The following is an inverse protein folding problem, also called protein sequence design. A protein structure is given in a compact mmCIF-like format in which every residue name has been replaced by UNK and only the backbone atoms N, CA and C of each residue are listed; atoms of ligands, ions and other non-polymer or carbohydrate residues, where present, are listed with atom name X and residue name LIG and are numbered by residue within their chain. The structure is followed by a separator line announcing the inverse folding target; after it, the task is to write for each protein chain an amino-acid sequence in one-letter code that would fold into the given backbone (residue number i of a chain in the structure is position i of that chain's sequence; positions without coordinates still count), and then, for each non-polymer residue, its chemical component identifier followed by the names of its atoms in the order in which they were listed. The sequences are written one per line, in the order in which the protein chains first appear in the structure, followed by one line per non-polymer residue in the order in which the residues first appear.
data_IF_913722361774
#
_entry.id   IF_913722361774
#
_cell.length_a   1.000
_cell.length_b   1.000
_cell.length_c   1.000
_cell.angle_alpha   90.00
_cell.angle_beta   90.00
_cell.angle_gamma   90.00
#
_symmetry.space_group_name_H-M   'P 1'
#
loop_
_entity.id
_entity.type
_entity.pdbx_description
1 polymer ?
#
# COMPACT_ATOMS: atom_id res chain seq x y z
N UNK A 1 0.87 -29.54 2.70
CA UNK A 1 0.27 -28.78 2.16
C UNK A 1 0.89 -27.01 1.33
N UNK A 2 1.11 -27.45 -0.36
CA UNK A 2 1.33 -26.82 -1.16
C UNK A 2 1.01 -25.61 -1.68
N UNK A 3 1.46 -23.97 -1.37
CA UNK A 3 0.44 -23.20 -1.14
C UNK A 3 1.15 -22.00 -2.62
N UNK A 4 0.72 -21.17 -3.08
CA UNK A 4 1.25 -20.24 -4.20
C UNK A 4 0.74 -18.53 -3.24
N UNK A 5 2.16 -17.79 -3.22
CA UNK A 5 1.82 -16.83 -2.43
C UNK A 5 2.42 -15.97 -3.11
N UNK A 6 1.70 -14.59 -3.48
CA UNK A 6 1.74 -13.51 -4.40
C UNK A 6 1.74 -12.35 -3.23
N UNK A 7 2.63 -11.45 -2.66
CA UNK A 7 3.29 -10.36 -1.60
C UNK A 7 3.25 -9.38 -2.20
N UNK A 8 2.70 -8.36 -2.54
CA UNK A 8 2.51 -6.87 -2.88
C UNK A 8 2.44 -5.79 -1.92
N UNK A 9 3.14 -4.96 -1.96
CA UNK A 9 2.91 -3.71 -1.61
C UNK A 9 2.16 -2.20 -1.97
N UNK A 10 1.11 -2.06 -2.03
CA UNK A 10 0.18 -0.99 -2.55
C UNK A 10 -0.19 0.43 -1.42
N UNK A 11 0.38 1.34 -2.09
CA UNK A 11 0.88 3.13 -1.09
C UNK A 11 -0.51 2.90 -0.53
N UNK A 12 -1.85 2.98 -1.35
CA UNK A 12 -2.98 3.39 -1.20
C UNK A 12 -4.27 2.31 -1.40
N UNK A 13 -5.56 2.05 -0.37
CA UNK A 13 -5.79 1.01 -0.25
C UNK A 13 -7.10 1.68 -1.80
N UNK A 14 -6.58 2.45 -1.98
CA UNK A 14 -7.77 2.99 -3.73
C UNK A 14 -6.78 3.86 -4.81
N UNK A 15 -6.20 3.06 -5.50
CA UNK A 15 -5.05 3.92 -6.95
C UNK A 15 -5.90 4.04 -7.73
N UNK A 16 -7.23 4.65 -7.34
CA UNK A 16 -7.93 4.69 -8.85
C UNK A 16 -9.00 3.30 -9.17
N UNK A 17 -9.09 2.31 -8.25
CA UNK A 17 -9.39 1.10 -8.23
C UNK A 17 -9.42 0.22 -7.24
N UNK A 18 -10.82 -0.97 -6.92
CA UNK A 18 -10.99 -1.67 -6.11
C UNK A 18 -9.42 -2.59 -6.19
N UNK A 19 -8.30 -2.88 -5.29
CA UNK A 19 -7.56 -3.54 -5.02
C UNK A 19 -7.80 -5.11 -4.42
N UNK A 20 -9.11 -4.96 -4.39
CA UNK A 20 -9.58 -6.57 -3.95
C UNK A 20 -9.55 -7.32 -5.52
N UNK A 21 -9.97 -6.15 -6.67
CA UNK A 21 -10.14 -6.96 -7.77
C UNK A 21 -8.85 -7.03 -8.24
N UNK A 22 -7.76 -6.52 -8.27
CA UNK A 22 -6.31 -6.53 -8.87
C UNK A 22 -5.69 -8.08 -8.12
N UNK A 23 -6.11 -8.20 -6.57
CA UNK A 23 -6.14 -9.68 -6.31
C UNK A 23 -6.61 -10.41 -6.42
N UNK A 24 -7.83 -10.28 -6.90
CA UNK A 24 -8.83 -12.02 -7.40
C UNK A 24 -7.69 -11.78 -8.66
N UNK A 25 -7.87 -10.88 -9.86
CA UNK A 25 -6.64 -11.06 -10.98
C UNK A 25 -5.65 -12.21 -10.87
N UNK A 26 -4.85 -11.38 -9.69
CA UNK A 26 -3.55 -12.02 -9.68
C UNK A 26 -3.98 -13.63 -9.09
N UNK A 27 -4.72 -13.41 -8.17
CA UNK A 27 -4.60 -15.04 -7.59
C UNK A 27 -5.52 -16.09 -8.43
N UNK A 28 -6.53 -15.82 -9.69
CA UNK A 28 -7.29 -16.62 -11.55
C UNK A 28 -5.58 -16.67 -11.54
N UNK A 29 -4.68 -15.81 -12.31
CA UNK A 29 -3.14 -16.02 -13.10
C UNK A 29 -2.92 -16.99 -12.48
N UNK A 30 -1.85 -16.94 -10.80
CA UNK A 30 -1.60 -17.94 -10.13
C UNK A 30 -2.23 -19.32 -10.20
N UNK A 31 -3.70 -19.42 -10.39
CA UNK A 31 -4.12 -20.91 -10.33
C UNK A 31 -4.47 -21.05 -11.87
N UNK A 32 -4.47 -20.62 -12.92
CA UNK A 32 -3.87 -20.62 -14.13
C UNK A 32 -2.72 -21.17 -14.39
N UNK A 33 -1.73 -20.33 -14.14
CA UNK A 33 -0.33 -20.51 -14.24
C UNK A 33 0.22 -22.31 -14.14
N UNK A 34 -0.40 -22.81 -13.16
CA UNK A 34 -0.05 -24.11 -11.90
C UNK A 34 -0.41 -25.56 -13.30
N UNK A 35 -1.07 -24.95 -14.56
CA UNK A 35 -1.62 -26.01 -15.65
C UNK A 35 -0.18 -26.43 -16.44
N UNK A 36 0.11 -27.32 -16.65
CA UNK A 36 1.34 -27.72 -17.17
C UNK A 36 2.72 -27.94 -16.33
N UNK A 37 2.32 -27.47 -15.20
CA UNK A 37 3.52 -27.83 -14.43
C UNK A 37 3.07 -27.94 -12.59
N UNK A 38 2.19 -27.77 -12.49
CA UNK A 38 1.43 -28.49 -11.02
C UNK A 38 0.53 -29.69 -11.54
N UNK A 39 -0.06 -29.44 -12.54
CA UNK A 39 -1.38 -30.25 -13.18
C UNK A 39 -1.46 -30.58 -14.55
N UNK A 40 -1.82 -31.43 -14.69
CA UNK A 40 -2.32 -31.42 -16.07
C UNK A 40 -3.45 -32.37 -16.44
N UNK A 41 -4.12 -31.96 -17.30
CA UNK A 41 -5.28 -32.63 -17.75
C UNK A 41 -6.61 -32.78 -16.79
N UNK A 42 -6.97 -34.21 -16.78
CA UNK A 42 -7.96 -33.99 -15.67
C UNK A 42 -7.51 -33.74 -14.28
N UNK A 43 -6.63 -33.47 -13.88
CA UNK A 43 -5.99 -33.63 -12.29
C UNK A 43 -6.03 -32.60 -11.57
N UNK A 44 -7.50 -31.85 -11.82
CA UNK A 44 -8.04 -30.89 -11.03
C UNK A 44 -7.05 -31.04 -9.43
N UNK A 45 -7.35 -32.20 -8.84
CA UNK A 45 -7.51 -32.16 -7.45
C UNK A 45 -5.72 -31.71 -6.95
N UNK A 46 -4.75 -31.67 -7.70
CA UNK A 46 -3.55 -31.13 -7.71
C UNK A 46 -3.63 -29.84 -7.32
N UNK A 47 -4.20 -28.93 -7.73
CA UNK A 47 -4.62 -27.15 -7.79
C UNK A 47 -4.20 -26.94 -6.20
N UNK A 48 -2.94 -25.90 -6.02
CA UNK A 48 -2.69 -25.62 -5.14
C UNK A 48 -3.37 -24.57 -4.93
N UNK A 49 -3.71 -23.95 -3.29
CA UNK A 49 -4.27 -22.83 -3.32
C UNK A 49 -3.74 -21.62 -3.51
N UNK A 50 -4.06 -20.32 -4.23
CA UNK A 50 -3.61 -19.54 -4.30
C UNK A 50 -3.72 -18.02 -3.07
N UNK A 51 -2.63 -17.20 -2.84
CA UNK A 51 -2.91 -16.48 -2.17
C UNK A 51 -2.45 -14.90 -2.64
N UNK A 52 -3.09 -13.82 -3.00
CA UNK A 52 -2.71 -12.78 -3.25
C UNK A 52 -2.78 -11.62 -1.89
N UNK A 53 -1.97 -11.06 -1.32
CA UNK A 53 -1.54 -10.50 -0.14
C UNK A 53 -1.19 -9.52 -0.64
N UNK A 54 -1.91 -8.33 -0.34
CA UNK A 54 -1.56 -6.57 -0.33
C UNK A 54 -1.63 -5.91 1.07
N UNK A 55 -0.12 -5.41 1.03
CA UNK A 55 -0.13 -4.62 2.32
C UNK A 55 -0.39 -3.29 2.07
N UNK A 56 -1.34 -2.40 2.50
CA UNK A 56 -1.67 -1.04 2.25
C UNK A 56 -1.01 0.03 3.31
N UNK A 57 -0.15 0.87 3.46
CA UNK A 57 0.58 0.95 4.47
C UNK A 57 -0.02 2.63 5.04
N UNK A 58 -0.94 3.59 3.73
CA UNK A 58 -1.55 4.26 3.78
C UNK A 58 -2.92 3.92 3.74
N UNK A 59 -3.66 3.40 4.20
CA UNK A 59 -5.12 3.26 3.83
C UNK A 59 -6.16 4.66 4.02
N UNK A 60 -7.03 4.71 3.74
CA UNK A 60 -7.84 5.37 4.26
C UNK A 60 -8.20 5.33 5.97
N UNK A 61 -8.74 6.58 6.35
CA UNK A 61 -9.35 6.40 7.93
C UNK A 61 -10.11 5.09 8.20
N UNK A 62 -11.04 4.87 6.89
CA UNK A 62 -12.16 4.33 7.68
C UNK A 62 -11.45 3.02 7.40
N UNK A 63 -10.98 2.45 6.86
CA UNK A 63 -9.56 1.36 6.84
C UNK A 63 -8.88 0.50 7.49
N UNK A 64 -8.21 1.75 8.22
CA UNK A 64 -6.75 1.15 9.32
C UNK A 64 -7.09 0.46 10.24
N UNK A 65 -5.84 -0.49 10.01
CA UNK A 65 -5.90 -1.85 10.92
C UNK A 65 -6.95 -2.22 11.07
N UNK A 66 -7.16 -2.70 9.81
CA UNK A 66 -7.72 -3.75 9.49
C UNK A 66 -7.05 -5.27 8.23
N UNK A 67 -7.73 -6.30 8.54
CA UNK A 67 -7.21 -7.45 7.37
C UNK A 67 -8.00 -8.00 6.84
N UNK A 68 -8.45 -8.01 5.55
CA UNK A 68 -9.73 -7.91 5.12
C UNK A 68 -8.95 -9.37 3.87
N UNK A 69 -10.51 -10.61 4.64
CA UNK A 69 -9.88 -11.76 3.50
C UNK A 69 -10.93 -11.80 2.46
N UNK A 70 -10.93 -12.05 1.22
CA UNK A 70 -11.78 -11.97 -0.03
C UNK A 70 -12.22 -13.94 -0.63
N UNK A 71 -12.62 -14.51 -0.25
CA UNK A 71 -12.59 -16.00 -0.75
C UNK A 71 -13.61 -16.53 -1.53
N UNK A 72 -13.47 -17.56 -2.43
CA UNK A 72 -14.71 -18.58 -2.27
C UNK A 72 -15.70 -18.98 -1.52
N UNK A 73 -16.99 -19.09 -0.88
CA UNK A 73 -17.47 -19.49 -0.37
C UNK A 73 -18.98 -19.98 -1.05
N UNK A 74 -19.18 -21.63 -0.60
CA UNK A 74 -20.02 -21.75 -1.35
C UNK A 74 -21.38 -21.71 -0.48
N UNK A 75 -22.49 -21.76 -1.18
CA UNK A 75 -23.83 -21.38 -0.85
C UNK A 75 -24.81 -21.85 -1.35
N UNK A 76 -25.52 -22.74 -0.51
CA UNK A 76 -26.55 -23.64 -1.05
C UNK A 76 -27.70 -22.76 -1.93
N UNK A 77 -28.11 -23.06 -2.76
CA UNK A 77 -29.40 -22.38 -3.61
C UNK A 77 -30.41 -23.26 -3.54
N UNK A 78 -30.53 -24.27 -3.77
CA UNK A 78 -31.44 -25.68 -3.17
C UNK A 78 -30.34 -27.04 -3.46
N UNK A 79 -30.70 -27.91 -2.64
CA UNK A 79 -30.25 -28.92 -1.82
C UNK A 79 -29.15 -28.89 -0.83
N UNK A 80 -28.29 -29.35 -0.88
CA UNK A 80 -27.01 -30.06 0.00
C UNK A 80 -26.18 -29.98 -0.66
N UNK A 81 -25.01 -29.50 -0.55
CA UNK A 81 -23.81 -29.58 -1.11
C UNK A 81 -22.59 -30.90 0.28
N UNK A 82 -22.00 -31.64 -0.98
CA UNK A 82 -21.05 -32.42 -0.46
C UNK A 82 -19.79 -32.28 -0.66
N UNK A 83 -19.29 -31.39 -0.91
CA UNK A 83 -17.85 -30.85 -1.51
C UNK A 83 -17.58 -30.43 -0.58
N UNK A 84 -15.59 -31.13 -0.49
CA UNK A 84 -15.48 -30.53 1.13
C UNK A 84 -14.47 -29.28 0.87
N UNK A 85 -14.39 -28.41 1.89
CA UNK A 85 -14.28 -27.05 1.71
C UNK A 85 -12.68 -27.01 1.25
N UNK A 86 -11.71 -28.07 1.73
CA UNK A 86 -10.30 -27.68 0.72
C UNK A 86 -10.39 -27.85 -0.84
N UNK A 87 -11.56 -28.09 -1.58
CA UNK A 87 -11.92 -28.40 -2.70
C UNK A 87 -11.78 -27.50 -3.77
N UNK A 88 -12.66 -26.54 -2.84
CA UNK A 88 -13.20 -25.06 -3.41
C UNK A 88 -12.35 -24.01 -2.86
N UNK A 89 -11.63 -23.83 -1.72
CA UNK A 89 -11.13 -22.70 -0.84
C UNK A 89 -9.84 -22.84 -1.58
N UNK A 90 -9.74 -22.75 -3.00
CA UNK A 90 -8.28 -22.11 -3.89
C UNK A 90 -7.70 -20.89 -4.24
N UNK A 91 -9.10 -19.77 -3.73
CA UNK A 91 -8.69 -18.44 -5.06
C UNK A 91 -8.77 -17.41 -3.39
N UNK A 92 -7.60 -16.86 -2.61
CA UNK A 92 -7.97 -15.84 -1.58
C UNK A 92 -6.85 -14.85 -2.25
N UNK A 93 -7.48 -13.65 -1.55
CA UNK A 93 -7.31 -12.35 -1.63
C UNK A 93 -6.85 -11.66 -0.44
N UNK A 94 -5.75 -11.35 0.28
CA UNK A 94 -6.05 -10.74 1.82
C UNK A 94 -5.45 -9.69 1.42
N UNK A 95 -6.29 -8.50 2.24
CA UNK A 95 -5.75 -6.89 1.94
C UNK A 95 -5.37 -6.72 3.90
N UNK A 96 -4.11 -6.21 3.96
CA UNK A 96 -3.44 -6.03 5.21
C UNK A 96 -3.52 -4.32 5.50
N UNK A 97 -4.73 -3.58 6.02
CA UNK A 97 -4.65 -2.26 5.73
C UNK A 97 -3.61 -1.75 7.17
N UNK A 98 -2.75 -1.30 7.31
CA UNK A 98 -1.67 -0.51 8.24
C UNK A 98 -2.50 0.70 8.80
N UNK A 99 -2.16 0.95 10.00
CA UNK A 99 -2.69 2.07 10.71
C UNK A 99 -1.73 3.00 11.64
N UNK A 100 -2.21 4.10 11.94
CA UNK A 100 -1.48 4.60 12.64
C UNK A 100 -0.79 3.74 14.15
N UNK A 101 0.56 3.53 14.33
CA UNK A 101 1.01 3.17 15.70
C UNK A 101 0.95 3.47 16.76
N UNK A 102 -0.33 4.64 16.66
CA UNK A 102 -0.50 5.08 18.23
C UNK A 102 -1.61 4.70 18.48
N UNK A 103 -1.05 3.79 19.86
CA UNK A 103 -2.08 2.68 20.81
C UNK A 103 -1.35 1.38 20.51
N UNK A 104 -2.30 0.49 21.80
CA UNK A 104 -2.22 -0.94 21.77
C UNK A 104 -2.95 -1.24 20.20
N UNK A 105 -2.21 -2.28 19.28
CA UNK A 105 -3.14 -3.14 18.23
C UNK A 105 -3.12 -3.99 18.90
N UNK A 106 -4.23 -4.49 19.17
CA UNK A 106 -5.01 -5.82 19.56
C UNK A 106 -4.69 -7.05 18.61
N UNK A 107 -3.93 -6.61 17.71
CA UNK A 107 -3.18 -7.71 16.54
C UNK A 107 -1.96 -7.93 16.30
N UNK A 108 -1.34 -9.22 16.53
CA UNK A 108 0.12 -9.47 16.32
C UNK A 108 0.38 -8.93 14.72
N UNK A 109 -0.28 -10.07 13.61
CA UNK A 109 0.06 -9.39 12.58
C UNK A 109 0.46 -8.06 12.17
N UNK A 110 -0.82 -7.55 12.23
CA UNK A 110 -1.08 -5.76 11.91
C UNK A 110 0.05 -4.82 12.99
N UNK A 111 0.47 -5.06 14.42
CA UNK A 111 1.77 -4.74 14.70
C UNK A 111 2.75 -4.99 14.73
N UNK A 112 3.42 -6.20 13.77
CA UNK A 112 4.37 -6.82 13.29
C UNK A 112 4.88 -5.88 11.70
N UNK A 113 3.87 -6.15 10.92
CA UNK A 113 4.12 -5.17 9.92
C UNK A 113 4.06 -4.01 10.01
N UNK A 114 3.15 -3.43 10.97
CA UNK A 114 2.64 -1.68 11.29
C UNK A 114 4.50 -0.79 11.82
N UNK A 115 4.95 -2.14 12.75
CA UNK A 115 6.34 -2.32 13.25
C UNK A 115 7.52 -1.53 11.89
N UNK A 116 7.34 -2.97 10.99
CA UNK A 116 8.30 -3.20 10.08
C UNK A 116 8.21 -1.88 8.83
N UNK A 117 6.99 -1.64 8.49
CA UNK A 117 6.36 -0.55 7.39
C UNK A 117 6.49 1.04 8.06
N UNK A 118 6.60 0.81 8.87
CA UNK A 118 6.04 2.54 9.98
C UNK A 118 7.28 3.78 9.63
N UNK A 119 6.52 4.32 8.43
CA UNK A 119 7.53 5.95 8.58
C UNK A 119 8.04 6.81 9.80
N UNK A 120 7.24 6.91 10.87
CA UNK A 120 7.61 7.35 12.04
C UNK A 120 8.60 6.91 12.84
N UNK A 121 8.96 5.35 12.60
CA UNK A 121 10.02 4.17 13.81
C UNK A 121 11.21 4.59 13.20
N UNK A 122 12.45 5.32 13.66
CA UNK A 122 13.60 4.99 13.76
C UNK A 122 14.37 3.45 13.35
N UNK A 123 15.35 3.29 13.09
CA UNK A 123 15.58 2.43 12.38
C UNK A 123 16.05 1.49 14.18
N UNK A 124 16.66 2.23 15.25
CA UNK A 124 16.62 1.71 16.36
C UNK A 124 15.87 0.82 17.14
N UNK A 125 14.34 1.65 16.92
CA UNK A 125 13.29 1.74 17.45
C UNK A 125 12.68 0.34 16.79
N UNK A 126 12.40 0.15 15.73
CA UNK A 126 12.34 -0.83 14.50
C UNK A 126 12.92 -1.89 15.43
N UNK A 127 14.54 -2.29 15.27
CA UNK A 127 15.19 -3.02 15.70
C UNK A 127 15.03 -3.36 17.04
N UNK A 128 15.15 -2.64 17.99
CA UNK A 128 14.84 -3.32 19.39
C UNK A 128 13.37 -4.16 19.88
N UNK A 129 12.39 -3.16 18.87
CA UNK A 129 10.97 -3.76 19.22
C UNK A 129 10.92 -5.26 18.62
N UNK A 130 11.30 -5.45 17.17
CA UNK A 130 11.56 -6.69 16.78
C UNK A 130 12.17 -7.40 17.11
N UNK A 131 13.35 -7.22 17.60
CA UNK A 131 14.10 -8.31 18.69
C UNK A 131 13.21 -8.63 19.68
N UNK A 132 12.96 -7.53 20.22
CA UNK A 132 12.46 -8.30 22.03
C UNK A 132 10.80 -8.41 22.20
N UNK A 133 10.17 -7.73 21.17
CA UNK A 133 8.92 -8.50 20.89
C UNK A 133 8.14 -9.77 19.88
N UNK A 134 9.21 -10.03 19.01
CA UNK A 134 8.94 -10.43 18.06
C UNK A 134 9.81 -11.99 18.05
N UNK A 135 11.16 -11.97 18.86
CA UNK A 135 12.35 -12.51 19.21
C UNK A 135 13.26 -12.39 17.84
N UNK A 136 12.90 -11.41 16.80
CA UNK A 136 13.76 -11.50 15.61
C UNK A 136 15.22 -11.20 15.58
N UNK A 137 16.33 -12.13 15.31
CA UNK A 137 17.54 -12.14 16.11
C UNK A 137 17.72 -11.18 14.54
N UNK A 138 18.39 -10.05 14.86
CA UNK A 138 18.91 -9.30 13.66
C UNK A 138 20.19 -9.55 13.38
N UNK A 139 20.43 -10.39 11.62
CA UNK A 139 21.71 -10.92 11.07
C UNK A 139 22.02 -9.25 10.22
N UNK A 140 23.46 -9.39 10.28
CA UNK A 140 24.33 -8.30 9.53
C UNK A 140 23.48 -7.92 8.34
N UNK A 141 22.84 -9.05 7.58
CA UNK A 141 21.49 -8.81 6.45
C UNK A 141 20.69 -8.06 6.55
N UNK A 142 19.69 -8.37 7.71
CA UNK A 142 18.41 -7.90 7.89
C UNK A 142 18.92 -6.80 8.31
N UNK A 143 19.64 -5.95 9.32
CA UNK A 143 19.95 -5.16 9.57
C UNK A 143 20.18 -3.87 8.34
N UNK A 144 20.42 -4.70 7.14
CA UNK A 144 21.35 -3.52 5.95
C UNK A 144 19.68 -3.44 5.33
N UNK A 145 19.43 -4.01 4.97
CA UNK A 145 18.02 -4.45 4.45
C UNK A 145 16.75 -3.75 4.79
N UNK A 146 16.68 -3.37 6.71
CA UNK A 146 16.13 -2.61 7.26
C UNK A 146 16.75 -1.49 7.17
N UNK A 147 17.91 -1.14 7.04
CA UNK A 147 18.36 0.34 7.35
C UNK A 147 18.53 0.92 5.91
N UNK A 148 18.27 0.49 4.74
CA UNK A 148 18.17 0.34 3.41
C UNK A 148 16.65 0.92 3.52
N UNK A 149 15.28 0.88 4.05
CA UNK A 149 14.15 0.34 3.89
C UNK A 149 13.86 1.60 4.64
N UNK A 150 14.37 1.91 5.86
CA UNK A 150 13.93 3.23 6.49
C UNK A 150 14.73 4.65 6.06
N UNK A 151 16.02 4.08 5.24
CA UNK A 151 16.19 5.26 4.32
C UNK A 151 15.62 5.81 3.38
N UNK A 152 15.32 4.76 2.35
CA UNK A 152 14.01 5.21 1.30
C UNK A 152 12.76 5.89 2.00
N UNK A 153 12.16 5.20 2.78
CA UNK A 153 11.12 6.05 3.40
C UNK A 153 11.27 7.77 4.04
N UNK A 154 12.25 7.85 4.77
CA UNK A 154 12.42 9.23 4.88
C UNK A 154 12.96 9.79 3.59
N UNK A 155 13.29 9.32 2.67
CA UNK A 155 13.84 9.85 1.49
C UNK A 155 12.42 10.42 0.81
N UNK A 156 11.16 9.42 0.69
CA UNK A 156 10.20 9.93 -0.03
C UNK A 156 9.00 10.99 0.74
N UNK A 157 9.05 10.38 2.03
CA UNK A 157 8.45 11.48 2.92
C UNK A 157 9.07 13.20 2.55
N UNK A 158 10.55 13.34 2.64
CA UNK A 158 10.59 14.58 2.91
C UNK A 158 10.76 15.17 1.55
N UNK A 159 10.78 14.44 0.16
CA UNK A 159 10.35 14.64 -0.82
C UNK A 159 8.68 15.22 -1.32
N UNK A 160 8.33 14.23 -0.65
CA UNK A 160 6.51 14.54 -0.29
C UNK A 160 6.69 16.10 0.27
N UNK A 161 6.85 16.10 1.40
CA UNK A 161 6.99 16.99 2.42
C UNK A 161 7.14 18.48 1.20
N UNK A 162 8.39 18.44 1.05
CA UNK A 162 8.86 19.64 0.18
C UNK A 162 7.73 20.15 -1.19
N UNK A 163 7.58 18.83 -2.01
CA UNK A 163 6.56 19.13 -2.89
C UNK A 163 5.27 19.49 -2.47
N UNK A 164 4.95 19.14 -1.10
CA UNK A 164 3.56 19.59 -0.87
C UNK A 164 3.51 21.43 -0.43
N UNK A 165 4.59 21.68 0.23
CA UNK A 165 5.07 23.00 0.86
C UNK A 165 5.09 23.72 -0.30
N UNK A 166 5.95 23.19 -1.48
CA UNK A 166 5.89 23.69 -2.48
C UNK A 166 3.96 24.00 -3.88
N UNK A 167 3.59 23.02 -3.67
CA UNK A 167 2.22 23.30 -4.00
C UNK A 167 1.38 24.21 -3.40
N UNK A 168 1.49 24.17 -1.77
CA UNK A 168 0.54 24.48 -1.39
C UNK A 168 0.83 26.25 -1.27
N UNK A 169 2.39 26.59 -1.55
CA UNK A 169 2.91 27.96 -1.07
C UNK A 169 2.46 28.27 -2.58
N UNK A 170 2.63 27.66 -3.83
CA UNK A 170 2.04 27.99 -5.04
C UNK A 170 0.38 28.27 -4.93
N UNK A 171 -0.33 27.54 -4.72
CA UNK A 171 -1.69 27.70 -4.84
C UNK A 171 -1.83 29.18 -3.83
N UNK A 172 -1.54 29.20 -2.52
CA UNK A 172 -1.74 30.70 -1.48
C UNK A 172 -1.16 31.60 -2.34
N UNK A 173 -0.25 31.66 -3.13
CA UNK A 173 0.09 32.96 -3.91
C UNK A 173 -0.82 33.58 -5.02
N UNK A 174 -1.26 32.41 -5.62
CA UNK A 174 -2.26 32.83 -6.79
C UNK A 174 -3.22 33.68 -6.35
N UNK A 175 -3.78 32.79 -4.96
CA UNK A 175 -4.75 33.46 -4.76
C UNK A 175 -4.84 34.51 -4.46
N UNK A 176 -3.81 34.86 -3.66
CA UNK A 176 -3.20 36.29 -3.41
C UNK A 176 -3.25 37.43 -3.90
N UNK A 177 -2.54 37.00 -5.21
CA UNK A 177 -2.10 37.84 -6.93
C UNK A 177 -4.03 38.07 -7.02
N UNK A 178 -4.68 36.92 -7.49
CA UNK A 178 -6.15 36.58 -8.12
C UNK A 178 -7.23 38.11 -6.70
N UNK A 179 -6.73 37.81 -6.06
CA UNK A 179 -7.51 39.16 -5.04
C UNK A 179 -6.85 40.21 -4.59
N UNK A 180 -5.81 40.59 -5.91
CA UNK A 180 -5.08 41.72 -5.76
C UNK A 180 -4.33 42.09 -4.56
N UNK A 181 -4.23 41.51 -3.35
CA UNK A 181 -3.47 40.98 -2.10
C UNK A 181 -2.22 41.69 -2.62
N UNK A 182 -1.33 41.01 -3.66
CA UNK A 182 -0.06 40.73 -3.83
C UNK A 182 0.40 40.62 -6.03
N UNK A 183 1.24 41.80 -6.07
CA UNK A 183 1.42 41.54 -7.68
C UNK A 183 1.59 40.18 -8.17
N UNK A 184 1.84 39.73 -9.37
CA UNK A 184 2.18 38.86 -10.26
C UNK A 184 3.65 38.83 -9.75
N UNK A 185 4.47 39.63 -9.51
CA UNK A 185 6.02 40.08 -9.25
C UNK A 185 6.32 39.32 -8.05
N UNK A 186 5.90 40.21 -7.36
CA UNK A 186 5.63 39.60 -5.52
C UNK A 186 6.03 38.05 -5.50
N UNK A 187 4.17 37.41 -6.17
CA UNK A 187 4.11 36.26 -6.11
C UNK A 187 5.20 35.45 -6.61
N UNK A 188 6.28 36.29 -7.80
CA UNK A 188 7.13 35.20 -8.28
C UNK A 188 8.49 35.46 -8.03
N UNK A 189 8.94 36.07 -7.23
CA UNK A 189 9.90 36.28 -6.11
C UNK A 189 9.91 36.28 -5.00
N UNK A 190 8.57 35.45 -4.41
CA UNK A 190 8.28 34.81 -3.05
C UNK A 190 8.19 33.57 -3.25
N UNK A 191 7.98 33.28 -4.52
CA UNK A 191 8.48 31.56 -4.72
C UNK A 191 9.61 31.56 -5.31
N UNK A 192 10.92 32.04 -5.32
CA UNK A 192 12.15 32.10 -6.16
C UNK A 192 11.84 31.54 -7.08
N UNK A 193 10.64 32.01 -8.20
CA UNK A 193 10.94 31.79 -9.93
C UNK A 193 10.66 33.16 -10.91
N UNK A 194 10.67 32.86 -12.13
CA UNK A 194 10.93 34.01 -13.02
C UNK A 194 9.28 34.39 -13.50
N UNK A 195 8.75 35.39 -12.91
CA UNK A 195 7.41 35.67 -13.27
C UNK A 195 6.68 34.85 -14.88
N UNK A 196 7.79 34.24 -16.01
CA UNK A 196 7.23 33.93 -16.67
C UNK A 196 6.92 32.31 -16.32
N UNK A 197 7.93 31.65 -15.74
CA UNK A 197 7.64 30.46 -15.03
C UNK A 197 6.69 29.96 -14.46
N UNK A 198 6.53 31.18 -13.44
CA UNK A 198 5.25 30.98 -12.60
C UNK A 198 4.01 31.16 -13.38
N UNK A 199 3.71 32.18 -14.69
CA UNK A 199 2.53 32.52 -15.40
C UNK A 199 2.38 30.60 -16.20
N UNK A 200 3.55 30.57 -16.70
CA UNK A 200 3.47 28.44 -17.40
C UNK A 200 3.00 27.69 -16.74
N UNK A 201 3.37 27.82 -15.18
CA UNK A 201 3.03 27.00 -13.98
C UNK A 201 1.45 26.82 -13.79
N UNK A 202 0.68 28.24 -13.70
CA UNK A 202 -0.28 28.58 -13.73
C UNK A 202 -1.16 27.91 -14.60
N UNK A 203 -0.83 28.07 -16.06
CA UNK A 203 -1.40 27.64 -16.82
C UNK A 203 -1.84 25.82 -17.02
N UNK A 204 -0.78 25.29 -16.88
CA UNK A 204 -0.68 24.07 -16.30
C UNK A 204 -1.45 23.67 -14.84
N UNK A 205 -1.86 24.43 -14.38
CA UNK A 205 -2.50 24.14 -12.77
C UNK A 205 -3.83 24.12 -13.55
N UNK A 206 -4.12 25.20 -14.10
CA UNK A 206 -5.95 25.68 -14.51
C UNK A 206 -5.96 24.43 -15.47
N UNK A 207 -5.09 23.86 -16.26
CA UNK A 207 -5.37 22.62 -17.44
C UNK A 207 -5.38 21.42 -16.58
N UNK A 208 -4.86 21.17 -15.90
CA UNK A 208 -4.90 19.91 -14.76
C UNK A 208 -6.20 19.19 -14.19
N UNK A 209 -6.90 20.50 -13.99
CA UNK A 209 -8.45 20.67 -13.30
C UNK A 209 -8.99 20.54 -12.02
N UNK A 210 -7.41 20.56 -10.87
CA UNK A 210 -7.13 20.37 -9.39
C UNK A 210 -7.58 21.68 -9.06
#
# INVERSE_FOLDING_TARGET
ISLMINLEMQKKDNPGYAVATRGIYYSARMISEQYGTVFRESEYHKIQKAYSIWICPEPTKKRKNSIIKYCITEKELYGKSFTDYKDYDKMNVVIVNLGDMEGAIDNQALDFLGTLFSIKMSFEEKKEKLGSKYGIKMTKELERDLSEMCSLSFGIEEIGIRKGIEEGTFKTLLRLVEKGKITIVDAAETAGMGVDALLKKKEEYERSGE
#
